data_IF_963525919776
#
_entry.id   IF_963525919776
#
_cell.length_a   1.000
_cell.length_b   1.000
_cell.length_c   1.000
_cell.angle_alpha   90.00
_cell.angle_beta   90.00
_cell.angle_gamma   90.00
#
_symmetry.space_group_name_H-M   'P 1'
#
loop_
_entity.id
_entity.type
_entity.pdbx_description
1 polymer ?
#
# COMPACT_ATOMS: atom_id res chain seq x y z
N UNK A 1 26.39 -6.37 -0.85
CA UNK A 1 25.05 -6.62 -0.38
C UNK A 1 23.79 -6.02 -1.82
N UNK A 2 22.77 -6.71 -1.69
CA UNK A 2 21.93 -6.59 -2.56
C UNK A 2 20.11 -6.83 -2.03
N UNK A 3 19.60 -6.32 -2.91
CA UNK A 3 18.14 -5.91 -2.68
C UNK A 3 17.00 -6.20 -3.55
N UNK A 4 16.55 -7.56 -3.50
CA UNK A 4 15.28 -7.53 -4.54
C UNK A 4 14.14 -7.65 -3.92
N UNK A 5 13.82 -6.79 -4.69
CA UNK A 5 12.31 -6.37 -4.71
C UNK A 5 11.40 -6.90 -5.90
N UNK A 6 10.30 -7.71 -5.53
CA UNK A 6 9.06 -8.39 -6.30
C UNK A 6 8.49 -7.53 -6.06
N UNK A 7 7.66 -6.52 -6.99
CA UNK A 7 6.65 -6.25 -6.63
C UNK A 7 5.53 -6.86 -6.96
N UNK A 8 3.66 -6.91 -7.10
CA UNK A 8 2.63 -7.80 -7.37
C UNK A 8 3.10 -8.86 -7.37
N UNK A 9 3.65 -9.38 -6.24
CA UNK A 9 4.16 -11.10 -5.90
C UNK A 9 2.92 -12.25 -6.40
N UNK A 10 1.39 -11.27 -5.88
CA UNK A 10 0.64 -12.44 -6.18
C UNK A 10 0.44 -12.60 -7.64
N UNK A 11 0.91 -12.07 -8.93
CA UNK A 11 0.91 -12.09 -10.05
C UNK A 11 1.81 -13.74 -10.94
N UNK A 12 2.62 -13.54 -9.60
CA UNK A 12 3.71 -15.19 -10.14
C UNK A 12 2.68 -15.92 -9.10
N UNK A 13 1.99 -16.11 -8.68
CA UNK A 13 1.39 -16.70 -7.87
C UNK A 13 0.01 -17.38 -8.82
N UNK A 14 -0.91 -16.08 -9.25
CA UNK A 14 -1.85 -16.20 -10.25
C UNK A 14 -1.59 -17.02 -11.43
N UNK A 15 -0.31 -17.58 -11.96
CA UNK A 15 0.32 -18.61 -12.91
C UNK A 15 -0.18 -19.88 -12.59
N UNK A 16 -0.70 -20.39 -11.26
CA UNK A 16 -0.93 -21.76 -10.96
C UNK A 16 -2.55 -22.28 -11.35
N UNK A 17 -3.01 -21.29 -11.75
CA UNK A 17 -4.60 -21.19 -11.73
C UNK A 17 -5.41 -21.63 -12.87
N UNK A 18 -4.37 -20.98 -14.35
CA UNK A 18 -4.97 -20.80 -15.55
C UNK A 18 -3.88 -21.57 -16.46
N UNK A 19 -2.87 -22.42 -16.30
CA UNK A 19 -1.89 -22.48 -17.51
C UNK A 19 -1.79 -24.12 -17.64
N UNK A 20 -2.89 -24.94 -18.75
CA UNK A 20 -2.52 -26.62 -18.44
C UNK A 20 -1.00 -26.80 -18.68
N UNK A 21 -0.28 -25.67 -18.87
CA UNK A 21 1.38 -26.21 -19.42
C UNK A 21 2.16 -26.25 -17.81
N UNK A 22 1.46 -25.98 -17.09
CA UNK A 22 2.82 -26.66 -15.10
C UNK A 22 4.06 -25.05 -15.58
N UNK A 23 4.01 -23.92 -16.76
CA UNK A 23 5.08 -23.33 -16.06
C UNK A 23 4.88 -22.14 -15.03
N UNK A 24 3.95 -22.03 -14.35
CA UNK A 24 4.08 -21.00 -13.11
C UNK A 24 4.24 -21.76 -11.98
N UNK A 25 4.03 -22.96 -12.00
CA UNK A 25 4.71 -23.92 -11.01
C UNK A 25 6.45 -24.21 -10.28
N UNK A 26 6.76 -23.64 -11.82
CA UNK A 26 8.21 -24.29 -12.29
C UNK A 26 8.89 -22.79 -12.02
N UNK A 27 8.33 -21.63 -12.40
CA UNK A 27 9.15 -20.46 -12.12
C UNK A 27 8.90 -19.90 -10.12
N UNK A 28 7.69 -20.34 -9.83
CA UNK A 28 7.54 -20.38 -8.36
C UNK A 28 8.62 -21.20 -7.68
N UNK A 29 8.32 -23.08 -8.03
CA UNK A 29 9.64 -23.53 -7.52
C UNK A 29 10.89 -23.17 -7.55
N UNK A 30 11.00 -22.59 -8.51
CA UNK A 30 12.81 -21.80 -8.89
C UNK A 30 13.12 -21.07 -8.33
N UNK A 31 11.90 -20.18 -8.11
CA UNK A 31 12.26 -19.02 -7.26
C UNK A 31 12.54 -19.22 -5.64
N UNK A 32 11.36 -20.39 -5.20
CA UNK A 32 11.90 -20.69 -3.51
C UNK A 32 13.43 -21.32 -3.42
N UNK A 33 13.92 -22.10 -4.49
CA UNK A 33 15.06 -22.87 -4.54
C UNK A 33 16.22 -21.80 -4.55
N UNK A 34 16.12 -21.00 -5.06
CA UNK A 34 17.27 -19.63 -5.87
C UNK A 34 17.39 -18.53 -3.99
N UNK A 35 15.66 -18.92 -3.66
CA UNK A 35 16.27 -18.12 -2.09
C UNK A 35 16.89 -18.57 -1.01
N UNK A 36 16.26 -20.22 -0.87
CA UNK A 36 17.33 -21.00 -0.16
C UNK A 36 18.30 -21.16 -0.31
N UNK A 37 18.99 -21.24 -1.42
CA UNK A 37 20.53 -21.40 -1.71
C UNK A 37 20.73 -19.65 -1.23
N UNK A 38 20.48 -18.63 -1.58
CA UNK A 38 20.54 -17.46 -1.34
C UNK A 38 21.46 -17.36 0.16
N UNK A 39 20.87 -18.00 1.21
CA UNK A 39 21.08 -18.02 2.67
C UNK A 39 22.72 -17.56 3.21
N UNK A 40 22.83 -18.19 2.23
CA UNK A 40 25.08 -17.21 2.81
C UNK A 40 25.25 -16.09 1.72
N UNK A 41 24.33 -15.79 1.28
CA UNK A 41 24.99 -14.38 0.07
C UNK A 41 24.20 -12.79 1.45
N UNK A 42 24.91 -12.05 1.05
CA UNK A 42 24.45 -10.68 1.10
C UNK A 42 23.13 -9.84 0.40
N UNK A 43 21.99 -10.90 0.29
CA UNK A 43 20.45 -10.88 -0.57
C UNK A 43 19.40 -10.17 0.33
N UNK A 44 19.20 -9.41 0.35
CA UNK A 44 17.35 -9.41 0.79
C UNK A 44 16.50 -9.08 0.20
N UNK A 45 15.58 -10.06 0.38
CA UNK A 45 14.52 -10.41 -1.02
C UNK A 45 13.05 -9.68 -0.44
N UNK A 46 12.28 -8.54 -0.77
CA UNK A 46 11.28 -8.08 -0.44
C UNK A 46 10.26 -8.40 -1.37
N UNK A 47 9.19 -8.92 -0.92
CA UNK A 47 8.29 -9.00 -2.08
C UNK A 47 6.66 -8.04 -1.49
N UNK A 48 6.44 -7.38 -2.50
CA UNK A 48 4.42 -6.20 -2.71
C UNK A 48 3.47 -6.77 -3.24
N UNK A 49 2.54 -7.25 -2.17
CA UNK A 49 1.28 -7.38 -2.80
C UNK A 49 0.29 -7.02 -2.02
N UNK A 50 -1.18 -6.42 -2.95
CA UNK A 50 -2.41 -6.14 -2.36
C UNK A 50 -3.07 -7.60 -2.25
N UNK A 51 -2.76 -8.64 -2.64
CA UNK A 51 -3.52 -9.76 -2.49
C UNK A 51 -2.92 -10.49 -1.46
N UNK A 52 -2.61 -10.95 -0.09
CA UNK A 52 -2.24 -11.47 0.31
C UNK A 52 -2.47 -13.15 0.41
N UNK A 53 -4.10 -12.87 0.40
CA UNK A 53 -4.47 -14.54 -0.21
C UNK A 53 -4.20 -15.01 -0.95
N UNK A 54 -3.58 -15.01 -1.71
CA UNK A 54 -2.81 -15.67 -3.20
C UNK A 54 -1.38 -15.88 -2.86
N UNK A 55 -0.86 -15.83 -2.20
CA UNK A 55 1.11 -15.90 -1.59
C UNK A 55 0.31 -17.28 -1.23
N UNK A 56 1.30 -17.96 -1.87
CA UNK A 56 1.38 -19.83 -1.33
C UNK A 56 2.12 -19.14 0.26
N UNK A 57 1.55 -20.78 0.73
CA UNK A 57 2.23 -20.85 2.17
C UNK A 57 3.41 -21.58 2.36
N UNK A 58 4.28 -21.81 1.48
CA UNK A 58 5.09 -22.45 0.99
C UNK A 58 6.10 -21.40 1.23
N UNK A 59 6.00 -19.95 0.56
CA UNK A 59 6.55 -19.20 0.57
C UNK A 59 6.86 -17.99 1.65
N UNK A 60 6.26 -18.12 2.56
CA UNK A 60 5.88 -17.45 4.04
C UNK A 60 6.63 -18.63 5.49
N UNK A 61 7.81 -19.38 4.85
CA UNK A 61 7.99 -20.34 5.63
C UNK A 61 9.65 -19.40 6.27
N UNK A 62 10.02 -20.11 7.09
CA UNK A 62 11.68 -19.78 7.36
C UNK A 62 12.89 -19.43 6.40
N UNK A 63 13.86 -19.16 6.02
CA UNK A 63 14.30 -19.29 5.20
C UNK A 63 13.78 -18.78 3.63
N UNK A 64 12.91 -18.13 3.70
CA UNK A 64 12.11 -17.65 2.47
C UNK A 64 11.88 -16.15 2.96
N UNK A 65 10.45 -15.90 2.67
CA UNK A 65 9.53 -14.64 3.24
C UNK A 65 9.34 -14.97 4.55
N UNK A 66 9.75 -14.53 5.31
CA UNK A 66 9.78 -15.30 6.79
C UNK A 66 9.24 -13.98 8.14
N UNK A 67 9.27 -12.88 7.61
CA UNK A 67 8.99 -11.38 7.89
C UNK A 67 7.83 -10.77 6.97
N UNK A 68 6.86 -10.80 7.42
CA UNK A 68 5.22 -10.16 7.20
C UNK A 68 5.31 -8.69 7.44
N UNK A 69 4.85 -7.52 7.23
CA UNK A 69 4.66 -6.34 7.43
C UNK A 69 3.91 -6.11 6.61
N UNK A 70 2.79 -5.32 7.80
CA UNK A 70 1.69 -4.80 6.84
C UNK A 70 1.35 -3.74 7.26
N UNK A 71 1.23 -3.06 6.14
CA UNK A 71 1.33 -1.63 5.72
C UNK A 71 -0.19 -0.91 6.24
N UNK A 72 -0.31 -0.28 6.90
CA UNK A 72 -1.82 0.05 7.37
C UNK A 72 -2.03 1.66 6.48
N UNK A 73 -3.31 1.64 6.35
CA UNK A 73 -3.70 2.75 5.68
C UNK A 73 -3.06 4.21 6.60
N UNK A 74 -2.96 5.35 5.94
CA UNK A 74 -2.80 6.16 6.66
C UNK A 74 -3.79 7.07 8.31
N UNK A 75 -2.99 7.12 9.59
CA UNK A 75 -4.00 7.57 10.81
C UNK A 75 -3.79 9.20 10.35
N UNK A 76 -4.60 9.72 10.64
CA UNK A 76 -5.40 11.51 10.47
C UNK A 76 -3.68 12.06 10.49
N UNK A 77 -2.81 12.45 11.44
CA UNK A 77 -1.04 12.74 11.52
C UNK A 77 -0.89 12.44 9.99
N UNK A 78 -0.70 11.06 10.03
CA UNK A 78 -0.01 10.88 8.57
C UNK A 78 -0.79 11.32 7.22
N UNK A 79 -1.78 11.27 6.77
CA UNK A 79 -2.80 12.27 6.09
C UNK A 79 -2.32 13.49 6.27
N UNK A 80 -2.49 14.44 7.29
CA UNK A 80 -1.61 15.93 7.35
C UNK A 80 -0.15 16.11 7.19
N UNK A 81 0.58 14.84 7.16
CA UNK A 81 1.95 15.08 6.32
C UNK A 81 1.76 14.31 5.32
N UNK A 82 1.22 13.67 4.47
CA UNK A 82 0.79 13.12 2.89
C UNK A 82 0.54 14.59 2.66
N UNK A 83 -0.54 15.32 2.84
CA UNK A 83 -1.08 16.45 2.10
C UNK A 83 -0.16 17.27 2.49
N UNK A 84 0.74 17.75 3.46
CA UNK A 84 1.41 18.69 3.73
C UNK A 84 2.96 18.95 2.15
N UNK A 85 3.01 17.21 1.96
CA UNK A 85 4.38 17.03 1.36
C UNK A 85 3.41 17.07 -0.49
N UNK A 86 2.24 16.89 -0.35
CA UNK A 86 1.43 17.03 -2.18
C UNK A 86 1.23 18.01 -2.38
N UNK A 87 1.18 19.42 -1.52
CA UNK A 87 0.76 20.60 -1.71
C UNK A 87 1.89 21.58 -1.41
N UNK A 88 3.20 21.00 -1.12
CA UNK A 88 4.73 21.67 -1.38
C UNK A 88 4.23 22.59 -2.83
N UNK A 89 4.60 23.25 -3.04
CA UNK A 89 5.20 24.26 -3.74
C UNK A 89 3.33 24.36 -4.88
N UNK A 90 2.84 24.09 -3.90
CA UNK A 90 1.16 24.71 -5.28
C UNK A 90 0.50 26.05 -4.34
N UNK A 91 0.06 26.39 -5.70
CA UNK A 91 -0.31 27.96 -4.98
C UNK A 91 -1.76 28.33 -4.22
N UNK A 92 -1.68 27.28 -2.87
CA UNK A 92 -2.52 27.82 -1.50
C UNK A 92 -2.69 29.07 -1.18
N UNK A 93 -4.16 29.48 -0.99
CA UNK A 93 -4.63 30.26 -0.60
C UNK A 93 -4.43 30.58 1.02
N UNK A 94 -3.94 31.67 1.68
CA UNK A 94 -3.65 31.91 3.23
C UNK A 94 -4.25 31.30 4.39
N UNK A 95 -5.98 30.97 3.93
CA UNK A 95 -6.87 30.73 5.12
C UNK A 95 -7.17 29.27 4.86
N UNK A 96 -6.64 28.35 4.64
CA UNK A 96 -6.66 27.10 4.26
C UNK A 96 -5.77 26.32 5.10
N UNK A 97 -6.70 25.68 5.81
CA UNK A 97 -6.43 24.56 7.27
C UNK A 97 -6.19 23.16 6.36
N UNK A 98 -5.39 22.84 6.41
CA UNK A 98 -4.71 21.45 6.19
C UNK A 98 -5.13 20.27 7.01
N UNK A 99 -5.64 20.97 8.10
CA UNK A 99 -5.85 19.98 9.40
C UNK A 99 -7.58 19.20 9.13
N UNK A 100 -8.36 20.49 8.68
CA UNK A 100 -9.83 20.02 8.60
C UNK A 100 -9.37 19.10 7.27
N UNK A 101 -8.76 19.32 6.54
CA UNK A 101 -8.95 18.27 4.99
C UNK A 101 -8.59 17.05 6.01
N UNK A 102 -7.51 16.72 6.37
CA UNK A 102 -7.17 15.53 7.37
C UNK A 102 -8.12 15.06 7.61
N UNK A 103 -8.65 15.82 8.90
CA UNK A 103 -9.81 15.55 9.63
C UNK A 103 -10.78 14.30 8.81
N UNK A 104 -11.41 15.27 7.36
CA UNK A 104 -12.41 15.16 6.46
C UNK A 104 -12.09 14.38 5.40
N UNK A 105 -11.03 13.40 5.51
CA UNK A 105 -10.18 12.40 4.29
C UNK A 105 -9.90 10.87 5.00
N UNK A 106 -11.02 10.86 6.18
CA UNK A 106 -11.06 9.63 7.08
C UNK A 106 -10.82 8.19 5.78
N UNK A 107 -10.24 7.28 5.97
CA UNK A 107 -9.84 5.93 4.86
C UNK A 107 -9.39 6.45 3.78
N UNK A 108 -8.78 7.48 3.15
CA UNK A 108 -8.78 7.58 2.47
C UNK A 108 -6.79 7.31 2.36
N UNK A 109 -6.41 6.62 1.57
CA UNK A 109 -5.15 6.14 0.68
C UNK A 109 -4.18 7.37 0.34
N UNK A 110 -2.79 7.13 0.38
CA UNK A 110 -1.86 8.22 -0.21
C UNK A 110 -2.48 8.40 -1.63
N UNK A 111 -2.89 7.63 -2.23
CA UNK A 111 -3.11 8.41 -3.91
C UNK A 111 -4.60 8.72 -3.72
N UNK A 112 -5.82 8.48 -3.02
CA UNK A 112 -7.07 9.29 -2.84
C UNK A 112 -6.60 10.74 -2.29
N UNK A 113 -5.64 10.80 -1.65
CA UNK A 113 -4.64 12.20 -0.98
C UNK A 113 -4.59 13.08 -2.29
N UNK A 114 -3.45 12.11 -3.20
CA UNK A 114 -2.59 13.24 -4.34
C UNK A 114 -3.75 13.14 -5.33
N UNK A 115 -4.72 11.98 -5.52
CA UNK A 115 -6.15 12.31 -6.29
C UNK A 115 -7.12 13.98 -5.89
N UNK A 116 -6.98 13.93 -4.90
CA UNK A 116 -7.22 14.99 -3.77
C UNK A 116 -7.01 16.44 -4.15
N UNK A 117 -5.81 16.40 -3.90
CA UNK A 117 -5.31 18.06 -4.14
C UNK A 117 -5.05 17.87 -5.77
N UNK A 118 -5.02 16.69 -6.69
CA UNK A 118 -4.88 17.10 -8.10
C UNK A 118 -6.43 17.84 -8.51
N UNK A 119 -7.83 17.33 -7.99
CA UNK A 119 -8.88 17.84 -8.29
C UNK A 119 -9.13 19.18 -7.82
N UNK A 120 -8.63 19.42 -6.45
CA UNK A 120 -8.82 20.81 -6.19
C UNK A 120 -7.70 21.96 -6.93
N UNK A 121 -6.71 21.60 -7.47
CA UNK A 121 -5.86 22.22 -8.52
C UNK A 121 -7.24 22.71 -9.89
N UNK A 122 -7.61 21.46 -10.50
CA UNK A 122 -8.50 21.52 -11.57
C UNK A 122 -9.78 22.33 -11.35
N UNK A 123 -10.41 22.38 -10.07
CA UNK A 123 -11.31 23.71 -9.43
C UNK A 123 -10.78 24.81 -9.56
N UNK A 124 -9.78 25.01 -8.99
CA UNK A 124 -9.02 26.63 -8.96
C UNK A 124 -9.05 26.38 -10.30
N UNK A 125 -8.62 26.27 -11.32
CA UNK A 125 -8.26 26.18 -12.73
C UNK A 125 -9.34 26.87 -13.34
N UNK A 126 -10.85 25.93 -13.12
CA UNK A 126 -11.84 25.82 -13.89
C UNK A 126 -12.90 27.32 -13.61
N UNK A 127 -12.46 27.88 -12.12
CA UNK A 127 -12.54 29.21 -11.78
C UNK A 127 -11.74 30.18 -11.87
N UNK A 128 -10.64 30.01 -13.48
CA UNK A 128 -9.84 31.07 -13.65
C UNK A 128 -9.30 31.61 -12.17
N UNK A 129 -8.72 31.00 -10.82
CA UNK A 129 -8.04 31.61 -10.07
C UNK A 129 -6.25 31.35 -10.05
N UNK A 130 -5.87 31.87 -9.41
CA UNK A 130 -4.06 31.39 -9.15
C UNK A 130 -3.95 30.51 -8.22
N UNK A 131 -5.33 30.59 -7.43
CA UNK A 131 -4.83 30.12 -5.62
C UNK A 131 -5.95 29.26 -5.51
N UNK A 132 -5.68 28.09 -5.14
CA UNK A 132 -6.45 26.64 -4.57
C UNK A 132 -6.76 27.40 -3.20
N UNK A 133 -8.46 27.30 -2.92
CA UNK A 133 -9.22 27.40 -2.12
C UNK A 133 -9.63 26.61 -0.60
N UNK A 134 -9.92 27.01 -0.13
CA UNK A 134 -10.57 25.43 0.80
C UNK A 134 -12.39 24.96 0.23
N UNK A 135 -12.66 26.03 -0.98
CA UNK A 135 -14.10 25.65 -1.50
C UNK A 135 -13.48 24.59 -2.29
N UNK A 136 -12.42 24.69 -3.29
CA UNK A 136 -11.82 24.08 -4.32
C UNK A 136 -11.71 22.34 -3.47
N UNK A 137 -10.78 22.28 -2.69
CA UNK A 137 -11.00 21.11 -1.77
C UNK A 137 -12.38 20.30 -1.11
N UNK A 138 -13.18 21.16 -0.95
CA UNK A 138 -14.53 20.67 -0.45
C UNK A 138 -15.00 19.95 -1.69
N UNK A 139 -15.10 20.67 -2.53
CA UNK A 139 -15.83 20.20 -4.26
C UNK A 139 -14.93 19.08 -4.84
N UNK A 140 -13.37 18.80 -4.39
CA UNK A 140 -12.95 17.43 -4.39
C UNK A 140 -13.15 16.53 -3.89
N UNK A 141 -13.57 16.88 -2.18
CA UNK A 141 -13.64 15.52 -1.75
C UNK A 141 -15.43 15.18 -1.63
N UNK A 142 -16.28 15.76 -2.72
CA UNK A 142 -17.18 15.01 -3.24
C UNK A 142 -17.18 14.41 -4.55
N UNK A 143 -16.08 14.70 -4.89
CA UNK A 143 -15.45 13.54 -6.52
C UNK A 143 -14.68 12.27 -6.04
N UNK A 144 -13.84 12.92 -5.15
CA UNK A 144 -13.12 11.49 -4.79
C UNK A 144 -13.51 11.06 -3.71
N UNK A 145 -13.40 9.81 -4.15
CA UNK A 145 -14.29 8.81 -2.44
C UNK A 145 -13.13 7.84 -2.22
N UNK A 146 -12.86 7.96 -0.94
CA UNK A 146 -12.09 6.81 0.18
C UNK A 146 -11.92 5.53 -1.08
N UNK A 147 -10.95 5.01 -0.81
CA UNK A 147 -10.68 3.68 -1.64
C UNK A 147 -11.10 2.74 -0.63
N UNK A 148 -10.52 3.10 0.80
CA UNK A 148 -11.53 2.10 1.62
C UNK A 148 -12.59 2.12 1.98
N UNK A 149 -12.74 0.36 1.61
CA UNK A 149 -14.31 1.08 2.13
C UNK A 149 -14.53 -0.23 3.65
N UNK A 150 -15.73 -0.18 4.50
CA UNK A 150 -15.94 -0.83 5.72
C UNK A 150 -15.39 -2.54 5.38
N UNK A 151 -15.92 -2.64 4.09
CA UNK A 151 -15.59 -4.51 3.61
C UNK A 151 -14.14 -4.79 3.29
N UNK A 152 -13.31 -3.99 2.45
CA UNK A 152 -12.16 -3.79 2.21
C UNK A 152 -11.35 -3.54 3.83
N UNK A 153 -11.40 -3.13 4.81
CA UNK A 153 -11.14 -2.79 6.00
C UNK A 153 -11.13 -3.62 6.75
N UNK A 154 -12.26 -4.79 6.47
CA UNK A 154 -12.54 -6.23 7.51
C UNK A 154 -12.01 -7.18 6.70
N UNK A 155 -11.90 -7.10 5.41
CA UNK A 155 -11.27 -7.87 4.86
C UNK A 155 -9.52 -8.48 4.97
N UNK A 156 -9.21 -7.39 4.90
CA UNK A 156 -7.40 -7.03 5.54
C UNK A 156 -7.30 -7.20 6.97
N UNK A 157 -8.32 -6.88 7.90
CA UNK A 157 -8.24 -7.28 9.09
C UNK A 157 -8.17 -9.16 9.33
N UNK A 158 -9.15 -9.53 8.70
CA UNK A 158 -9.31 -10.92 8.67
C UNK A 158 -7.78 -11.79 8.39
N UNK A 159 -7.72 -11.31 6.81
CA UNK A 159 -6.52 -12.00 6.31
C UNK A 159 -5.13 -11.28 7.17
N UNK A 160 -4.90 -10.42 8.19
CA UNK A 160 -3.99 -10.25 8.56
C UNK A 160 -4.49 -11.61 10.27
N UNK A 161 -5.11 -11.47 10.72
CA UNK A 161 -5.17 -12.67 11.57
C UNK A 161 -4.87 -13.79 10.97
N UNK A 162 -5.20 -14.06 9.80
CA UNK A 162 -4.91 -16.01 9.54
C UNK A 162 -3.71 -15.92 9.01
N UNK A 163 -2.83 -14.86 8.35
CA UNK A 163 -1.31 -14.62 8.37
C UNK A 163 -0.44 -14.56 9.45
N UNK A 164 -0.76 -13.78 10.51
CA UNK A 164 -0.35 -13.70 12.10
C UNK A 164 -0.13 -15.17 12.52
N UNK A 165 -1.11 -16.21 12.24
CA UNK A 165 -1.38 -17.86 12.92
C UNK A 165 -0.54 -18.62 11.62
N UNK A 166 0.07 -18.77 10.79
CA UNK A 166 0.70 -19.20 10.22
C UNK A 166 2.74 -18.99 9.88
N UNK A 167 2.69 -17.48 10.71
CA UNK A 167 4.29 -17.49 10.72
C UNK A 167 4.47 -17.93 12.39
N UNK A 168 5.38 -18.63 12.58
CA UNK A 168 5.88 -18.58 13.72
C UNK A 168 6.46 -17.66 14.53
N UNK A 169 5.65 -17.45 15.85
CA UNK A 169 5.96 -16.49 16.09
C UNK A 169 8.06 -16.43 16.40
N UNK A 170 8.10 -15.41 15.94
CA UNK A 170 10.15 -15.00 16.55
C UNK A 170 9.70 -14.02 17.30
N UNK A 171 10.26 -14.48 18.50
CA UNK A 171 10.59 -13.62 19.89
C UNK A 171 10.87 -12.52 19.93
N UNK A 172 10.09 -11.75 19.42
CA UNK A 172 10.44 -9.91 19.41
C UNK A 172 9.27 -9.34 18.65
N UNK A 173 8.09 -9.20 18.82
CA UNK A 173 6.62 -8.32 18.65
C UNK A 173 7.61 -7.04 17.91
N UNK A 174 8.21 -6.86 17.21
CA UNK A 174 8.21 -5.65 16.48
C UNK A 174 7.53 -5.40 15.24
N UNK A 175 5.83 -4.81 16.00
CA UNK A 175 5.04 -3.86 14.78
C UNK A 175 5.71 -2.97 14.62
N UNK A 176 6.87 -2.69 13.66
CA UNK A 176 6.46 -0.83 13.64
C UNK A 176 4.95 -0.20 13.05
N UNK A 177 4.99 0.73 14.26
CA UNK A 177 3.99 1.58 14.34
C UNK A 177 4.16 2.61 13.19
#
# INVERSE_FOLDING_TARGET
>A
PCVVIFDELDSLAKSKIKDENNRGETVLSQMLTEMEDSGTSNIVVVGITNRPDLIDNSMLRNGRLDIVLFVQPPDEKSRLDIIKILTDGMPLANNINLNEIAVSTQNYTGADLASLCREAAVNAMQRDSLNISSNDFALGLKRVRPSITKEIDKWYSDIKSEVSNIIPKSSGDTFYR
#
